data_IF_370445803657
#
_entry.id   IF_370445803657
#
_cell.length_a   1.000
_cell.length_b   1.000
_cell.length_c   1.000
_cell.angle_alpha   90.00
_cell.angle_beta   90.00
_cell.angle_gamma   90.00
#
_symmetry.space_group_name_H-M   'P 1'
#
loop_
_entity.id
_entity.type
_entity.pdbx_description
1 polymer ?
#
# COMPACT_ATOMS: atom_id res chain seq x y z
N UNK A 1 -25.62 26.37 -18.59
CA UNK A 1 -24.68 26.92 -17.95
C UNK A 1 -25.01 27.16 -17.09
N UNK A 2 -23.65 26.22 -16.49
CA UNK A 2 -23.59 26.83 -14.88
C UNK A 2 -21.88 26.24 -14.96
N UNK A 3 -20.97 26.92 -14.61
CA UNK A 3 -19.75 26.70 -14.57
C UNK A 3 -19.33 26.78 -12.91
N UNK A 4 -19.17 25.25 -12.42
CA UNK A 4 -18.46 25.22 -11.28
C UNK A 4 -17.02 25.03 -11.01
N UNK A 5 -16.55 26.44 -10.76
CA UNK A 5 -15.33 26.29 -10.20
C UNK A 5 -15.35 25.29 -8.96
N UNK A 6 -13.89 24.53 -9.15
CA UNK A 6 -13.41 24.15 -7.91
C UNK A 6 -12.28 24.91 -7.09
N UNK A 7 -12.63 25.27 -6.10
CA UNK A 7 -11.84 26.60 -5.55
C UNK A 7 -10.58 25.45 -4.61
N UNK A 8 -9.31 25.48 -5.49
CA UNK A 8 -8.11 25.08 -4.61
C UNK A 8 -7.60 26.11 -3.67
N UNK A 9 -7.93 25.98 -2.30
CA UNK A 9 -7.58 26.64 -1.33
C UNK A 9 -5.74 26.73 -1.19
N UNK A 10 -5.43 28.09 -1.99
CA UNK A 10 -3.80 28.57 -1.15
C UNK A 10 -3.73 29.14 0.42
N UNK A 11 -3.11 28.32 0.38
CA UNK A 11 -2.01 28.77 2.04
C UNK A 11 -0.82 29.63 1.36
N UNK A 12 -1.04 30.71 2.09
CA UNK A 12 -0.13 31.81 1.78
C UNK A 12 1.26 31.24 2.17
N UNK A 13 2.54 31.43 1.54
CA UNK A 13 3.42 31.77 1.44
C UNK A 13 4.19 32.42 2.37
N UNK A 14 4.64 32.12 3.65
CA UNK A 14 5.81 33.55 4.26
C UNK A 14 7.31 32.92 3.95
N UNK A 15 7.66 33.91 3.49
CA UNK A 15 9.50 33.53 3.32
C UNK A 15 10.25 33.96 4.21
N UNK A 16 10.79 33.13 4.74
CA UNK A 16 11.76 33.34 6.22
C UNK A 16 13.02 32.81 5.55
N UNK A 17 14.11 33.94 5.19
CA UNK A 17 15.23 33.68 5.03
C UNK A 17 16.55 33.16 5.90
N UNK A 18 16.33 32.15 5.77
CA UNK A 18 17.32 31.59 7.08
C UNK A 18 18.58 31.04 6.61
N UNK A 19 19.89 31.47 6.95
CA UNK A 19 20.76 30.79 6.23
C UNK A 19 21.39 29.37 6.56
N UNK A 20 21.73 28.69 5.93
CA UNK A 20 22.36 27.27 5.77
C UNK A 20 23.34 27.39 6.46
N UNK A 21 23.45 26.87 7.53
CA UNK A 21 24.44 26.05 8.54
C UNK A 21 23.87 24.66 8.51
N UNK A 22 24.97 23.48 7.94
CA UNK A 22 25.18 22.51 7.90
C UNK A 22 25.08 21.93 9.10
N UNK A 23 23.76 21.92 9.84
CA UNK A 23 23.93 20.83 10.99
C UNK A 23 23.56 19.08 11.11
N UNK A 24 24.83 18.38 11.23
CA UNK A 24 24.83 16.99 11.37
C UNK A 24 23.70 16.83 12.28
N UNK A 25 22.83 16.45 11.47
CA UNK A 25 21.32 15.98 12.72
C UNK A 25 21.93 14.72 13.58
N UNK A 26 22.17 15.31 14.88
CA UNK A 26 22.27 14.52 15.67
C UNK A 26 20.89 13.91 15.49
N UNK A 27 21.11 12.31 15.89
CA UNK A 27 20.03 11.31 15.82
C UNK A 27 20.29 10.46 17.39
N UNK A 28 19.33 11.68 18.20
CA UNK A 28 18.93 11.22 19.31
C UNK A 28 17.51 11.46 19.27
N UNK A 29 17.05 10.44 18.89
CA UNK A 29 15.39 10.06 19.04
C UNK A 29 15.93 9.81 20.53
N UNK A 30 15.28 9.80 20.98
CA UNK A 30 15.62 9.95 22.83
C UNK A 30 14.41 8.10 22.57
N UNK A 31 15.12 7.13 23.38
CA UNK A 31 14.95 5.85 23.11
C UNK A 31 13.76 5.50 23.92
N UNK A 32 12.13 4.80 23.17
CA UNK A 32 11.11 4.82 23.96
C UNK A 32 11.13 4.92 24.62
N UNK A 33 10.65 5.54 25.68
CA UNK A 33 10.40 5.12 27.32
C UNK A 33 9.26 3.76 27.54
N UNK A 34 9.71 3.04 27.73
CA UNK A 34 9.10 1.39 28.15
C UNK A 34 9.93 0.25 27.62
N UNK A 35 8.90 -0.64 28.27
CA UNK A 35 9.99 -2.20 28.38
C UNK A 35 9.37 -2.69 27.31
N UNK A 36 10.51 -3.62 26.11
CA UNK A 36 9.72 -3.85 24.99
C UNK A 36 8.72 -5.04 25.26
N UNK A 37 7.76 -4.78 24.49
CA UNK A 37 6.38 -5.70 24.05
C UNK A 37 5.24 -4.92 25.57
N UNK A 38 5.39 -4.05 25.88
CA UNK A 38 4.76 -3.54 26.94
C UNK A 38 3.95 -1.82 25.62
N UNK A 39 2.41 -1.15 26.25
CA UNK A 39 2.16 -0.62 25.98
C UNK A 39 2.71 0.58 26.99
N UNK A 40 3.06 1.52 26.84
CA UNK A 40 2.87 2.76 27.73
C UNK A 40 2.66 3.97 26.97
N UNK A 41 2.60 5.44 27.85
CA UNK A 41 2.21 6.41 27.78
C UNK A 41 0.97 6.53 27.55
N UNK A 42 0.26 6.03 28.23
CA UNK A 42 -1.37 5.94 27.45
C UNK A 42 -2.08 7.18 28.08
N UNK A 43 -2.82 7.77 26.99
CA UNK A 43 -3.69 8.63 26.92
C UNK A 43 -4.65 8.68 25.53
N UNK A 44 -6.13 9.61 26.19
CA UNK A 44 -6.81 9.54 25.42
C UNK A 44 -6.47 10.37 24.09
N UNK A 45 -6.82 9.73 22.93
CA UNK A 45 -6.01 10.04 21.05
C UNK A 45 -6.66 11.71 21.11
N UNK A 46 -5.87 12.20 20.77
CA UNK A 46 -5.78 13.84 20.42
C UNK A 46 -6.82 13.62 19.29
N UNK A 47 -8.28 14.59 19.41
CA UNK A 47 -9.42 14.40 18.69
C UNK A 47 -10.04 13.22 18.10
N UNK A 48 -10.38 12.17 18.62
CA UNK A 48 -10.62 10.97 18.95
C UNK A 48 -11.24 10.75 20.34
N UNK A 49 -12.73 10.65 19.99
CA UNK A 49 -13.42 10.29 21.65
C UNK A 49 -13.59 8.59 21.51
N UNK A 50 -13.32 7.95 23.10
CA UNK A 50 -13.15 6.46 22.85
C UNK A 50 -12.08 5.92 22.29
N UNK A 51 -10.96 6.48 22.18
CA UNK A 51 -9.99 5.85 22.12
C UNK A 51 -8.60 6.46 22.91
N UNK A 52 -7.97 5.43 23.48
CA UNK A 52 -6.87 5.71 23.79
C UNK A 52 -5.61 5.38 23.21
N UNK A 53 -4.67 6.37 22.73
CA UNK A 53 -3.53 6.09 22.41
C UNK A 53 -2.13 5.73 23.26
N UNK A 54 -1.21 5.31 22.84
CA UNK A 54 -0.22 4.65 24.15
C UNK A 54 1.04 3.82 22.95
N UNK A 55 1.99 3.97 23.19
CA UNK A 55 3.35 3.70 22.53
C UNK A 55 3.73 2.41 22.98
N UNK A 56 3.74 1.40 22.12
CA UNK A 56 4.29 0.23 21.70
C UNK A 56 5.68 0.06 21.64
N UNK A 57 6.40 -0.32 22.94
CA UNK A 57 8.13 0.00 22.35
C UNK A 57 8.37 -1.88 22.03
N UNK A 58 9.23 -1.48 20.64
CA UNK A 58 9.65 -3.24 20.31
C UNK A 58 10.81 -2.69 19.89
N UNK A 59 11.94 -3.76 19.87
CA UNK A 59 13.19 -4.19 19.49
C UNK A 59 13.45 -3.65 17.79
N UNK A 60 14.68 -2.90 17.53
CA UNK A 60 14.89 -2.52 15.78
C UNK A 60 15.34 -4.06 15.76
N UNK A 61 15.81 -4.56 16.06
CA UNK A 61 16.68 -6.30 15.64
C UNK A 61 15.41 -7.16 16.59
N UNK A 62 14.41 -8.01 15.90
CA UNK A 62 14.06 -9.24 16.56
C UNK A 62 14.82 -10.40 16.55
N UNK A 63 16.12 -10.32 15.99
CA UNK A 63 16.84 -11.35 16.93
C UNK A 63 17.72 -11.46 17.67
N UNK A 64 17.87 -9.69 18.09
CA UNK A 64 18.90 -9.63 19.30
C UNK A 64 19.94 -9.19 18.70
N UNK A 65 20.63 -9.32 17.92
CA UNK A 65 22.02 -8.93 17.54
C UNK A 65 22.58 -7.38 17.71
N UNK A 66 21.76 -6.46 17.39
CA UNK A 66 21.52 -5.04 16.78
C UNK A 66 21.21 -4.56 17.75
N UNK A 67 21.61 -3.83 18.94
CA UNK A 67 20.84 -3.20 19.81
C UNK A 67 20.08 -1.54 19.21
N UNK A 68 18.76 -1.39 19.70
CA UNK A 68 17.72 -0.48 19.77
C UNK A 68 16.58 -0.81 19.87
N UNK A 69 15.72 0.49 20.03
CA UNK A 69 14.28 0.18 19.98
C UNK A 69 13.55 1.21 19.36
N UNK A 70 11.74 1.00 19.03
CA UNK A 70 11.41 1.84 18.07
C UNK A 70 9.91 2.06 19.11
N UNK A 71 9.46 3.19 18.84
CA UNK A 71 8.39 3.31 19.81
C UNK A 71 7.28 3.72 18.48
N UNK A 72 5.84 2.54 18.30
CA UNK A 72 4.99 2.40 17.64
C UNK A 72 3.80 3.16 18.42
N UNK A 73 3.01 3.95 17.92
CA UNK A 73 1.89 4.80 18.30
C UNK A 73 0.31 3.72 18.02
N UNK A 74 -0.31 3.33 18.99
CA UNK A 74 -1.14 2.51 18.72
C UNK A 74 -2.25 3.16 19.60
N UNK A 75 -3.34 3.12 18.42
CA UNK A 75 -4.89 3.96 18.78
C UNK A 75 -5.57 2.18 19.29
N UNK A 76 -6.15 2.32 20.50
CA UNK A 76 -7.28 1.64 21.01
C UNK A 76 -8.38 2.07 21.59
N UNK A 77 -10.10 1.42 20.40
CA UNK A 77 -10.75 1.81 20.97
C UNK A 77 -11.19 1.32 22.93
N UNK A 78 -12.03 1.99 23.07
CA UNK A 78 -12.02 1.85 24.66
C UNK A 78 -12.76 0.92 25.66
N UNK A 79 -13.85 0.23 24.34
CA UNK A 79 -14.43 -0.97 24.86
C UNK A 79 -13.55 -2.20 25.05
N UNK A 80 -13.15 -2.31 25.71
CA UNK A 80 -12.11 -3.12 26.16
C UNK A 80 -12.94 -4.89 26.48
N UNK A 81 -14.23 -5.06 26.41
CA UNK A 81 -14.88 -6.01 27.00
C UNK A 81 -15.41 -6.19 25.70
N UNK A 82 -15.46 -5.89 24.18
CA UNK A 82 -16.05 -6.14 23.29
C UNK A 82 -16.23 -8.08 22.95
N UNK A 83 -17.54 -8.30 22.67
CA UNK A 83 -17.76 -9.84 22.87
C UNK A 83 -16.61 -10.83 21.68
N UNK A 84 -17.07 -9.83 20.47
CA UNK A 84 -15.88 -10.54 19.77
C UNK A 84 -14.21 -10.45 19.75
N UNK A 85 -13.71 -9.79 20.51
CA UNK A 85 -12.35 -9.70 20.97
C UNK A 85 -12.10 -8.58 20.10
N UNK A 86 -10.33 -8.50 19.80
CA UNK A 86 -9.58 -7.34 19.11
C UNK A 86 -10.27 -7.63 17.43
N UNK A 87 -10.08 -6.18 16.80
CA UNK A 87 -9.92 -6.30 15.31
C UNK A 87 -9.25 -5.30 15.17
N UNK A 88 -8.21 -6.30 14.27
CA UNK A 88 -6.79 -4.77 13.86
C UNK A 88 -6.79 -4.98 12.63
N UNK A 89 -6.72 -3.59 12.42
CA UNK A 89 -6.64 -3.44 10.88
C UNK A 89 -5.63 -2.62 10.53
N UNK A 90 -4.94 -3.14 9.22
CA UNK A 90 -4.26 -2.76 8.78
C UNK A 90 -3.83 -1.94 7.47
N UNK A 91 -3.07 -1.01 7.63
CA UNK A 91 -3.52 0.01 6.26
C UNK A 91 -2.62 -0.76 5.68
N UNK A 92 -2.15 0.06 4.17
CA UNK A 92 -1.27 -0.54 3.18
C UNK A 92 0.04 0.22 3.18
N UNK A 93 0.44 0.43 2.08
CA UNK A 93 1.55 0.99 1.05
C UNK A 93 2.41 -0.09 0.18
N UNK A 94 3.62 -0.31 0.94
CA UNK A 94 4.07 -0.03 2.80
C UNK A 94 4.08 1.25 2.78
N UNK A 95 4.37 2.04 4.37
CA UNK A 95 4.34 2.89 4.59
C UNK A 95 3.48 4.09 5.03
N UNK A 96 2.12 3.82 4.80
CA UNK A 96 1.20 4.46 5.08
C UNK A 96 0.86 3.93 7.12
N UNK A 97 0.39 4.78 7.62
CA UNK A 97 0.78 4.99 8.92
C UNK A 97 -0.67 4.52 9.76
N UNK A 98 -1.37 3.92 10.45
CA UNK A 98 -2.68 3.37 11.09
C UNK A 98 -3.49 4.17 12.02
N UNK A 99 -3.01 5.07 12.58
CA UNK A 99 -3.76 5.70 13.22
C UNK A 99 -4.54 7.14 13.15
N UNK A 100 -3.96 7.56 12.12
CA UNK A 100 -4.31 8.58 11.28
C UNK A 100 -5.82 8.25 10.99
N UNK A 101 -6.37 6.98 10.16
CA UNK A 101 -7.49 6.72 9.80
C UNK A 101 -8.19 6.02 10.62
N UNK A 102 -8.23 5.99 11.80
CA UNK A 102 -9.05 5.31 13.23
C UNK A 102 -10.44 6.03 12.94
N UNK A 103 -10.88 7.82 13.21
CA UNK A 103 -11.94 8.17 12.49
C UNK A 103 -12.57 7.45 11.51
N UNK A 104 -11.93 7.55 10.47
CA UNK A 104 -12.51 7.41 9.33
C UNK A 104 -13.30 5.53 9.26
N UNK A 105 -11.98 5.29 9.55
CA UNK A 105 -12.83 3.70 9.80
C UNK A 105 -13.61 3.43 11.14
N UNK A 106 -13.35 4.12 12.22
CA UNK A 106 -14.28 3.96 12.95
C UNK A 106 -15.95 3.85 12.70
N UNK A 107 -15.90 5.29 12.46
CA UNK A 107 -17.29 5.67 11.26
C UNK A 107 -17.92 4.48 10.48
N UNK A 108 -16.74 4.45 9.40
CA UNK A 108 -17.40 3.31 7.84
C UNK A 108 -17.81 1.71 8.53
N UNK A 109 -17.08 1.46 10.03
CA UNK A 109 -17.50 -0.07 10.11
C UNK A 109 -18.40 0.31 11.49
N UNK A 110 -18.65 1.15 12.08
CA UNK A 110 -19.36 1.56 13.45
C UNK A 110 -20.61 -0.03 14.10
N UNK A 111 -21.48 -0.28 12.70
CA UNK A 111 -22.01 -1.43 13.18
C UNK A 111 -21.58 -3.12 13.92
N UNK A 112 -20.32 -3.20 13.26
CA UNK A 112 -19.20 -4.23 13.52
C UNK A 112 -18.61 -3.65 14.75
N UNK A 113 -18.45 -2.58 15.27
CA UNK A 113 -17.44 -1.96 16.11
C UNK A 113 -18.23 -2.08 17.72
N UNK A 114 -19.83 -2.41 17.71
CA UNK A 114 -20.03 -2.68 18.52
C UNK A 114 -19.96 -3.56 19.12
N UNK A 115 -19.39 -4.42 18.90
CA UNK A 115 -18.99 -6.19 19.22
C UNK A 115 -17.32 -6.19 18.89
N UNK A 116 -16.48 -5.70 18.49
CA UNK A 116 -15.46 -5.31 18.24
C UNK A 116 -14.87 -4.61 19.15
N UNK A 117 -13.42 -4.42 19.71
CA UNK A 117 -12.34 -3.62 19.87
C UNK A 117 -11.39 -3.12 18.61
N UNK A 118 -11.71 -2.02 17.93
CA UNK A 118 -10.62 -1.48 17.37
C UNK A 118 -9.72 -1.25 17.56
N UNK A 119 -8.91 -1.69 16.92
CA UNK A 119 -7.06 -1.29 17.13
C UNK A 119 -6.05 -0.97 15.92
N UNK A 120 -5.70 0.37 15.91
CA UNK A 120 -4.42 0.72 14.50
C UNK A 120 -3.40 1.00 15.02
N UNK A 121 -2.40 0.83 14.28
CA UNK A 121 -0.79 0.85 15.02
C UNK A 121 -0.61 1.53 13.81
N UNK A 122 0.87 2.73 13.96
CA UNK A 122 1.39 2.95 12.88
C UNK A 122 2.86 2.11 13.00
N UNK A 123 2.94 1.71 12.14
CA UNK A 123 4.01 -0.08 11.74
C UNK A 123 5.33 0.66 12.07
N UNK A 124 6.67 0.01 11.86
CA UNK A 124 7.18 1.03 11.98
C UNK A 124 8.19 1.21 10.84
N UNK A 125 8.46 2.85 11.17
CA UNK A 125 8.93 3.69 9.92
C UNK A 125 7.91 4.33 9.15
N UNK A 126 6.49 4.30 10.22
CA UNK A 126 5.78 5.02 9.45
C UNK A 126 5.17 6.41 10.46
N UNK A 127 4.10 7.18 10.46
CA UNK A 127 3.62 8.21 11.46
C UNK A 127 5.00 9.42 11.89
N UNK A 128 5.04 9.23 12.96
CA UNK A 128 5.99 10.17 13.92
C UNK A 128 7.25 9.25 13.85
N UNK A 129 7.33 8.28 13.30
CA UNK A 129 8.82 7.33 13.12
C UNK A 129 8.91 7.13 12.00
N UNK A 130 8.51 8.03 10.49
CA UNK A 130 8.58 7.77 9.18
C UNK A 130 10.00 7.95 8.74
N UNK A 131 10.47 7.01 8.00
CA UNK A 131 11.76 7.17 7.20
C UNK A 131 11.53 8.02 6.71
N UNK A 132 12.88 8.92 6.79
CA UNK A 132 12.86 10.03 6.61
C UNK A 132 13.69 10.16 4.76
N UNK A 133 13.05 10.06 3.66
CA UNK A 133 14.13 10.40 2.03
C UNK A 133 13.78 11.67 1.33
N UNK A 134 13.99 12.62 2.20
CA UNK A 134 13.27 13.45 1.53
C UNK A 134 13.11 14.11 0.03
N UNK A 135 14.20 13.38 -0.84
CA UNK A 135 15.18 13.68 -2.15
C UNK A 135 13.55 12.49 -3.34
N UNK A 136 13.66 11.41 -2.12
CA UNK A 136 13.12 10.16 -3.12
C UNK A 136 11.78 10.28 -2.55
N UNK A 137 11.39 11.25 -1.36
CA UNK A 137 9.56 11.76 -1.50
C UNK A 137 9.42 12.25 -1.91
N UNK A 138 10.21 13.45 -2.27
CA UNK A 138 9.62 14.77 -3.77
C UNK A 138 9.48 13.82 -5.24
N UNK A 139 10.47 13.18 -5.26
CA UNK A 139 9.73 12.10 -7.05
C UNK A 139 8.98 11.29 -6.79
N UNK A 140 8.51 10.56 -6.03
CA UNK A 140 7.57 9.67 -5.86
C UNK A 140 6.32 10.30 -5.38
N UNK A 141 6.45 10.50 -4.53
CA UNK A 141 5.16 11.53 -3.71
C UNK A 141 4.50 10.08 -3.26
N UNK A 142 3.40 9.97 -3.21
CA UNK A 142 2.20 8.85 -2.60
C UNK A 142 2.16 7.88 -3.97
N UNK A 143 3.05 8.19 -5.05
CA UNK A 143 3.05 6.88 -6.18
C UNK A 143 4.18 5.92 -5.63
N UNK A 144 3.73 4.58 -6.10
CA UNK A 144 4.27 3.68 -5.95
C UNK A 144 5.13 3.12 -7.94
N UNK A 145 4.56 4.14 -8.91
CA UNK A 145 4.70 3.34 -10.34
C UNK A 145 5.77 4.68 -10.96
N UNK A 146 5.45 5.50 -10.35
CA UNK A 146 6.40 7.25 -10.64
C UNK A 146 7.68 6.74 -10.08
N UNK A 147 8.72 6.38 -11.49
CA UNK A 147 10.54 6.17 -11.74
C UNK A 147 11.15 7.52 -10.92
N UNK A 148 11.51 6.79 -10.04
CA UNK A 148 12.75 7.89 -9.17
C UNK A 148 14.02 7.81 -9.66
N UNK A 149 14.82 8.39 -9.39
CA UNK A 149 16.48 8.74 -10.07
C UNK A 149 17.23 7.43 -8.96
N UNK A 150 17.96 6.73 -9.69
CA UNK A 150 18.88 6.21 -9.22
C UNK A 150 19.75 6.93 -7.36
N UNK A 151 19.78 7.99 -7.85
CA UNK A 151 20.24 9.15 -6.94
C UNK A 151 19.45 9.25 -5.84
N UNK A 152 18.19 9.48 -5.83
CA UNK A 152 16.98 9.74 -5.05
C UNK A 152 17.24 8.14 -4.13
N UNK A 153 17.28 7.12 -4.84
CA UNK A 153 17.53 5.87 -4.12
C UNK A 153 17.89 5.49 -3.15
N UNK A 154 19.75 6.15 -4.02
CA UNK A 154 21.06 5.82 -2.91
C UNK A 154 21.30 6.47 -2.18
N UNK A 155 21.05 7.97 -1.95
CA UNK A 155 20.98 8.77 -1.39
C UNK A 155 19.94 7.89 -0.11
N UNK A 156 18.63 8.24 -0.11
CA UNK A 156 17.57 7.10 0.97
C UNK A 156 18.27 6.25 1.62
N UNK A 157 18.87 5.08 0.79
CA UNK A 157 19.23 3.74 1.21
C UNK A 157 20.40 3.95 2.26
N UNK A 158 21.01 4.86 1.73
CA UNK A 158 22.80 5.92 2.86
C UNK A 158 22.11 6.49 4.10
N UNK A 159 20.58 7.33 3.50
CA UNK A 159 20.30 7.80 4.79
C UNK A 159 19.99 7.25 6.00
N UNK A 160 19.08 6.04 5.67
CA UNK A 160 18.58 4.99 6.69
C UNK A 160 19.73 4.02 7.13
N UNK A 161 20.70 3.88 6.34
CA UNK A 161 22.58 3.11 6.69
C UNK A 161 21.90 1.63 6.62
N UNK A 162 22.51 0.91 7.65
CA UNK A 162 22.95 -0.35 7.69
C UNK A 162 21.07 -0.83 8.70
N UNK A 163 20.47 -0.27 9.47
CA UNK A 163 19.55 -0.05 9.60
C UNK A 163 18.16 -0.79 8.91
N UNK A 164 18.65 -0.47 7.72
CA UNK A 164 17.34 -0.93 6.82
C UNK A 164 16.94 -1.99 6.39
N UNK A 165 17.89 -2.84 6.59
CA UNK A 165 17.30 -4.35 6.92
C UNK A 165 16.39 -4.93 7.90
N UNK A 166 15.68 -3.97 9.16
CA UNK A 166 14.81 -4.15 9.74
C UNK A 166 13.24 -3.80 9.60
N UNK A 167 13.36 -3.42 8.46
CA UNK A 167 11.94 -3.50 7.90
C UNK A 167 11.46 -3.93 6.92
N UNK A 168 11.35 -5.51 7.10
CA UNK A 168 10.58 -6.07 6.19
C UNK A 168 9.49 -6.72 6.77
N UNK A 169 7.96 -7.10 6.19
CA UNK A 169 7.31 -7.62 6.56
C UNK A 169 7.27 -8.45 7.79
N UNK A 170 8.31 -9.22 7.53
CA UNK A 170 8.06 -9.86 8.74
C UNK A 170 8.64 -9.48 10.19
N UNK A 171 9.63 -8.42 10.25
CA UNK A 171 9.40 -7.81 11.05
C UNK A 171 8.83 -6.81 11.84
N UNK A 172 7.95 -6.68 11.00
CA UNK A 172 6.30 -5.96 11.23
C UNK A 172 5.39 -6.89 11.70
N UNK A 173 5.28 -8.26 11.04
CA UNK A 173 4.92 -9.13 12.03
C UNK A 173 5.44 -9.85 13.32
N UNK A 174 6.49 -9.91 13.48
CA UNK A 174 6.92 -9.88 14.73
C UNK A 174 6.56 -8.57 15.96
N UNK A 175 6.34 -7.26 15.80
CA UNK A 175 6.11 -6.74 16.26
C UNK A 175 4.25 -6.48 16.27
N UNK A 176 3.88 -6.98 15.80
CA UNK A 176 2.02 -7.82 15.78
C UNK A 176 1.79 -8.28 16.89
N UNK A 177 3.09 -9.32 17.05
CA UNK A 177 2.64 -10.38 17.90
C UNK A 177 3.18 -9.92 19.24
N UNK A 178 4.35 -8.76 19.44
CA UNK A 178 4.08 -8.05 20.79
C UNK A 178 2.95 -7.40 20.88
N UNK A 179 2.77 -6.74 19.81
CA UNK A 179 1.10 -6.25 19.97
C UNK A 179 -0.10 -6.98 20.37
N UNK A 180 -0.19 -7.97 20.09
CA UNK A 180 -1.14 -9.00 20.36
C UNK A 180 -1.08 -9.03 22.20
N UNK A 181 0.30 -9.70 22.47
CA UNK A 181 0.23 -9.58 23.72
C UNK A 181 0.61 -9.00 24.45
N UNK A 182 1.07 -7.76 24.30
CA UNK A 182 0.91 -6.34 24.91
C UNK A 182 -0.69 -5.99 25.39
N UNK A 183 -1.89 -6.85 24.33
CA UNK A 183 -3.16 -5.99 24.72
C UNK A 183 -3.75 -7.49 25.59
N UNK A 184 -3.10 -8.54 25.73
CA UNK A 184 -3.42 -9.46 26.66
C UNK A 184 -4.47 -10.35 25.91
N UNK A 185 -4.23 -10.51 24.36
CA UNK A 185 -5.48 -11.03 23.73
C UNK A 185 -4.86 -12.84 23.23
N UNK A 186 -5.74 -13.64 23.43
CA UNK A 186 -5.35 -15.19 22.72
C UNK A 186 -5.34 -14.53 21.21
N UNK A 187 -6.19 -14.38 20.40
CA UNK A 187 -6.60 -14.54 18.94
C UNK A 187 -7.00 -12.78 18.56
N UNK A 188 -6.66 -12.46 17.21
CA UNK A 188 -7.23 -11.32 16.95
C UNK A 188 -7.53 -11.70 15.05
N UNK A 189 -9.17 -10.97 15.09
CA UNK A 189 -9.93 -10.84 13.57
C UNK A 189 -8.46 -9.58 13.26
N UNK A 190 -8.12 -9.95 12.13
CA UNK A 190 -7.40 -9.05 11.13
C UNK A 190 -8.14 -8.37 10.09
N UNK A 191 -7.94 -7.29 9.53
CA UNK A 191 -8.38 -6.64 8.28
C UNK A 191 -7.81 -6.04 7.81
N UNK A 192 -7.38 -6.62 6.75
CA UNK A 192 -6.11 -6.17 5.70
C UNK A 192 -6.61 -5.34 4.88
N UNK A 193 -6.21 -4.17 4.26
CA UNK A 193 -6.17 -3.48 2.97
C UNK A 193 -4.66 -3.20 2.20
N UNK A 194 -4.98 -3.43 0.91
CA UNK A 194 -3.91 -3.15 0.07
C UNK A 194 -2.69 -4.33 0.51
N UNK A 195 -1.43 -3.24 0.37
CA UNK A 195 -0.11 -4.75 1.43
C UNK A 195 -0.71 -4.84 2.85
N UNK A 196 -2.00 -4.15 3.27
CA UNK A 196 -2.34 -4.58 4.65
C UNK A 196 -2.78 -5.63 4.51
N UNK A 197 -2.85 -6.31 3.70
CA UNK A 197 -3.68 -7.83 3.19
C UNK A 197 -2.27 -8.73 2.88
N UNK A 198 -1.34 -8.60 2.55
CA UNK A 198 -0.24 -9.10 2.78
C UNK A 198 0.54 -9.17 4.06
N UNK A 199 0.56 -8.49 4.53
CA UNK A 199 0.93 -7.87 6.22
C UNK A 199 -0.08 -9.29 7.06
N UNK A 200 -1.33 -9.23 6.91
CA UNK A 200 -2.17 -9.80 7.46
C UNK A 200 -2.15 -11.15 7.27
N UNK A 201 -1.90 -12.00 6.18
CA UNK A 201 -1.61 -13.44 5.61
C UNK A 201 -0.34 -13.84 6.02
N UNK A 202 0.82 -13.05 6.05
CA UNK A 202 2.13 -13.08 6.55
C UNK A 202 1.99 -13.69 8.18
N UNK A 203 1.06 -12.65 8.59
CA UNK A 203 1.12 -13.15 10.08
C UNK A 203 0.18 -14.33 10.36
N UNK A 204 -0.87 -14.49 9.81
CA UNK A 204 -1.68 -15.14 9.90
C UNK A 204 -0.70 -17.08 9.95
N UNK A 205 0.13 -17.23 8.81
CA UNK A 205 1.13 -17.94 8.37
C UNK A 205 2.30 -18.22 9.03
N UNK A 206 2.49 -17.09 9.62
CA UNK A 206 3.43 -17.27 11.23
C UNK A 206 3.05 -17.56 12.32
N UNK A 207 1.81 -17.33 12.65
CA UNK A 207 0.90 -17.56 14.09
C UNK A 207 0.08 -18.16 13.48
N UNK A 208 -0.88 -19.24 12.91
CA UNK A 208 -1.85 -19.27 12.53
C UNK A 208 -3.09 -19.78 14.01
N UNK A 209 -2.35 -19.82 14.92
CA UNK A 209 -3.15 -20.01 16.42
C UNK A 209 -3.79 -18.62 17.09
N UNK A 210 -3.11 -17.82 16.96
CA UNK A 210 -3.48 -16.50 16.62
C UNK A 210 -4.29 -15.88 16.01
N UNK A 211 -4.91 -16.20 14.85
CA UNK A 211 -5.93 -15.24 14.07
C UNK A 211 -7.50 -15.63 14.50
N UNK A 212 -8.27 -15.16 14.36
CA UNK A 212 -10.11 -15.70 14.76
C UNK A 212 -10.51 -15.82 12.74
N UNK A 213 -10.47 -14.46 12.18
CA UNK A 213 -10.81 -14.04 11.01
C UNK A 213 -9.56 -13.78 10.28
N UNK A 214 -10.04 -13.23 9.41
CA UNK A 214 -9.50 -12.41 8.22
C UNK A 214 -10.48 -11.69 7.12
N UNK A 215 -10.15 -10.51 6.92
CA UNK A 215 -10.69 -9.46 5.73
C UNK A 215 -9.40 -9.10 5.31
N UNK A 216 -9.82 -9.30 3.98
CA UNK A 216 -8.70 -9.39 2.87
C UNK A 216 -8.90 -8.40 1.93
N UNK A 217 -9.06 -7.01 1.87
CA UNK A 217 -9.84 -5.71 1.31
C UNK A 217 -8.37 -5.59 0.08
N UNK A 218 -9.07 -5.24 -1.43
CA UNK A 218 -8.13 -5.00 -2.08
C UNK A 218 -6.61 -5.82 -1.95
N UNK A 219 -6.68 -6.98 -2.61
CA UNK A 219 -5.86 -8.34 -2.05
C UNK A 219 -4.75 -8.06 -3.26
N UNK A 220 -3.39 -7.97 -1.95
CA UNK A 220 -2.22 -8.29 -2.42
C UNK A 220 -1.55 -9.94 -1.99
N UNK A 221 -1.61 -11.19 -2.97
CA UNK A 221 -1.54 -12.32 -2.81
C UNK A 221 -0.66 -12.86 -1.24
N UNK A 222 -0.71 -13.44 -0.80
CA UNK A 222 0.28 -14.20 0.24
C UNK A 222 1.64 -14.67 -0.80
N UNK A 223 1.77 -14.88 -1.61
CA UNK A 223 2.98 -14.75 -2.75
C UNK A 223 3.85 -13.71 -2.31
N UNK A 224 3.30 -12.44 -2.78
CA UNK A 224 3.63 -11.27 -2.49
C UNK A 224 3.24 -10.44 -3.98
N UNK A 225 3.53 -9.32 -4.04
CA UNK A 225 3.93 -8.01 -4.88
C UNK A 225 5.00 -8.24 -6.18
N UNK A 226 4.18 -8.51 -7.32
CA UNK A 226 4.83 -8.60 -8.68
C UNK A 226 5.37 -6.62 -8.84
N UNK A 227 6.64 -7.02 -9.28
CA UNK A 227 7.55 -5.95 -9.15
C UNK A 227 7.67 -5.34 -10.56
N UNK A 228 7.02 -5.64 -11.54
CA UNK A 228 6.73 -5.50 -13.15
C UNK A 228 5.19 -5.44 -13.23
N UNK A 229 4.09 -5.31 -12.00
CA UNK A 229 2.79 -4.70 -11.82
C UNK A 229 2.13 -5.97 -13.58
N UNK A 230 2.65 -6.87 -14.02
CA UNK A 230 2.14 -7.33 -14.93
C UNK A 230 0.52 -7.55 -15.10
N UNK A 231 -0.16 -8.25 -13.71
CA UNK A 231 -1.52 -8.07 -13.32
C UNK A 231 -2.07 -7.05 -14.01
N UNK A 232 -1.81 -5.60 -13.63
CA UNK A 232 -2.07 -4.45 -13.54
C UNK A 232 -2.52 -3.86 -15.18
N UNK A 233 -0.97 -3.88 -15.91
CA UNK A 233 -1.01 -3.87 -17.18
C UNK A 233 -2.21 -4.42 -17.57
N UNK A 234 -2.53 -6.02 -17.59
CA UNK A 234 -3.31 -6.86 -18.55
C UNK A 234 -4.59 -6.22 -17.99
N UNK A 235 -4.69 -5.97 -16.81
CA UNK A 235 -6.09 -5.37 -16.15
C UNK A 235 -6.74 -4.15 -16.76
N UNK A 236 -6.02 -3.41 -16.81
CA UNK A 236 -6.63 -1.68 -17.58
C UNK A 236 -7.53 -1.97 -18.90
N UNK A 237 -7.30 -2.71 -19.99
CA UNK A 237 -8.17 -2.56 -20.93
C UNK A 237 -9.60 -3.10 -20.63
N UNK A 238 -9.71 -3.93 -19.44
CA UNK A 238 -10.57 -4.78 -19.07
C UNK A 238 -11.28 -3.81 -18.26
N UNK A 239 -11.06 -2.93 -17.50
CA UNK A 239 -11.45 -1.83 -15.99
C UNK A 239 -11.61 -1.29 -17.36
N UNK A 240 -11.26 -0.30 -18.01
CA UNK A 240 -11.18 0.61 -18.73
C UNK A 240 -12.63 0.17 -19.38
N UNK A 241 -12.99 -0.63 -20.00
CA UNK A 241 -14.13 -1.22 -21.03
C UNK A 241 -14.70 -1.29 -20.32
N UNK A 242 -14.99 -2.14 -19.05
CA UNK A 242 -16.04 -1.90 -17.87
C UNK A 242 -16.52 -0.55 -17.50
N UNK A 243 -15.57 0.38 -17.53
CA UNK A 243 -15.81 1.15 -17.01
C UNK A 243 -16.93 1.90 -18.18
N UNK A 244 -16.32 2.25 -18.90
CA UNK A 244 -16.91 2.90 -20.31
C UNK A 244 -18.67 1.79 -20.48
N UNK A 245 -18.68 1.20 -20.40
CA UNK A 245 -20.04 0.02 -20.87
C UNK A 245 -20.75 0.51 -19.68
N UNK A 246 -20.44 0.92 -18.59
CA UNK A 246 -21.02 1.30 -17.18
C UNK A 246 -21.90 2.58 -17.42
N UNK A 247 -20.71 3.50 -18.09
CA UNK A 247 -21.03 5.00 -17.98
C UNK A 247 -21.58 5.14 -19.85
N UNK A 248 -22.12 4.04 -20.19
CA UNK A 248 -22.85 4.07 -22.13
C UNK A 248 -22.06 5.05 -22.76
N UNK A 249 -20.81 5.39 -22.82
CA UNK A 249 -19.64 5.70 -23.84
C UNK A 249 -19.53 4.95 -24.85
N UNK A 250 -19.11 5.56 -26.09
CA UNK A 250 -18.96 4.47 -27.27
C UNK A 250 -17.60 4.77 -28.15
N UNK A 251 -16.94 4.48 -27.27
CA UNK A 251 -15.50 4.57 -27.94
C UNK A 251 -14.83 2.82 -27.37
N UNK A 252 -13.41 2.84 -28.11
CA UNK A 252 -13.18 1.62 -27.47
C UNK A 252 -11.86 2.28 -26.71
N UNK A 253 -12.15 2.14 -25.46
CA UNK A 253 -10.83 2.53 -24.49
C UNK A 253 -9.49 1.68 -24.37
N UNK A 254 -10.22 -0.09 -25.13
CA UNK A 254 -8.78 -0.45 -25.03
C UNK A 254 -7.75 -0.32 -26.48
N UNK A 255 -8.66 -0.36 -27.25
CA UNK A 255 -7.80 -0.17 -28.57
C UNK A 255 -7.58 1.43 -28.31
N UNK A 256 -8.30 2.75 -27.69
CA UNK A 256 -7.10 3.94 -27.48
C UNK A 256 -6.45 3.90 -26.63
N UNK A 257 -6.04 3.12 -25.38
CA UNK A 257 -5.04 2.96 -24.68
C UNK A 257 -3.82 2.43 -25.48
N UNK A 258 -3.94 0.89 -26.27
CA UNK A 258 -2.82 0.62 -27.07
C UNK A 258 -2.05 1.74 -28.29
N UNK A 259 -3.04 2.43 -28.69
CA UNK A 259 -2.55 3.41 -29.66
C UNK A 259 -1.88 4.54 -29.31
N UNK A 260 -2.09 4.90 -27.72
CA UNK A 260 -1.42 6.43 -27.03
C UNK A 260 -0.29 5.74 -26.45
N UNK A 261 0.12 4.28 -26.09
CA UNK A 261 1.54 3.67 -25.37
C UNK A 261 2.00 3.72 -26.44
N UNK A 262 1.44 2.96 -28.21
CA UNK A 262 2.73 3.06 -29.14
C UNK A 262 3.05 4.35 -29.70
N UNK A 263 1.95 5.17 -29.66
CA UNK A 263 2.15 6.54 -30.54
C UNK A 263 3.23 7.49 -29.70
N UNK A 264 2.88 7.08 -28.33
CA UNK A 264 3.62 8.62 -27.71
C UNK A 264 4.78 7.89 -26.90
N UNK A 265 4.75 6.37 -26.73
CA UNK A 265 6.05 5.73 -25.39
C UNK A 265 6.12 6.14 -24.02
N UNK A 266 4.81 6.37 -23.75
CA UNK A 266 4.55 7.33 -22.34
C UNK A 266 3.61 5.83 -21.34
N UNK A 267 4.00 4.85 -21.70
CA UNK A 267 2.88 3.72 -21.20
C UNK A 267 3.15 3.73 -19.22
N UNK A 268 4.34 4.20 -18.80
CA UNK A 268 4.68 4.63 -17.05
C UNK A 268 3.67 5.27 -16.87
N UNK A 269 3.68 6.44 -17.60
CA UNK A 269 3.08 7.91 -16.64
C UNK A 269 1.89 7.84 -17.22
N UNK A 270 1.45 6.88 -18.24
CA UNK A 270 -0.20 6.78 -18.25
C UNK A 270 -0.81 5.80 -17.31
N UNK A 271 -0.02 4.23 -16.73
CA UNK A 271 -0.52 3.22 -16.30
C UNK A 271 -0.77 4.13 -14.71
N UNK A 272 0.40 4.87 -14.41
CA UNK A 272 0.44 5.67 -13.25
C UNK A 272 -0.59 6.50 -13.04
N UNK A 273 -0.89 7.38 -13.81
CA UNK A 273 -2.37 8.06 -14.12
C UNK A 273 -3.52 7.75 -13.82
N UNK A 274 -3.59 6.04 -14.33
CA UNK A 274 -4.43 5.20 -14.34
C UNK A 274 -4.49 4.53 -12.96
N UNK A 275 -3.62 4.18 -12.52
CA UNK A 275 -3.71 4.04 -11.04
C UNK A 275 -3.87 4.81 -10.08
N UNK A 276 -3.68 6.13 -10.29
CA UNK A 276 -4.20 6.97 -9.21
C UNK A 276 -5.30 7.56 -9.79
N UNK A 277 -5.39 7.50 -10.83
CA UNK A 277 -6.97 8.11 -11.40
C UNK A 277 -8.38 7.52 -10.44
N UNK A 278 -8.11 6.20 -9.93
CA UNK A 278 -8.85 5.13 -10.00
C UNK A 278 -9.74 6.31 -8.48
N UNK A 279 -8.63 6.54 -7.28
CA UNK A 279 -9.16 7.48 -6.24
C UNK A 279 -10.10 8.54 -6.00
N UNK A 280 -9.83 8.73 -7.37
CA UNK A 280 -10.38 10.24 -7.73
C UNK A 280 -12.03 9.96 -8.57
N UNK A 281 -11.88 8.87 -9.69
CA UNK A 281 -12.83 8.82 -10.26
C UNK A 281 -12.92 7.44 -10.75
N UNK A 282 -13.35 6.18 -10.24
CA UNK A 282 -13.20 4.72 -10.45
C UNK A 282 -14.62 4.58 -11.48
N UNK A 283 -14.80 5.73 -12.06
CA UNK A 283 -15.62 5.50 -13.07
C UNK A 283 -14.56 5.77 -14.26
N UNK A 284 -13.96 6.07 -14.63
CA UNK A 284 -12.80 6.77 -15.03
C UNK A 284 -13.63 7.83 -17.04
N UNK A 285 -14.61 8.18 -16.13
CA UNK A 285 -14.73 9.00 -17.31
C UNK A 285 -14.05 10.28 -18.57
N UNK A 286 -13.12 11.00 -17.38
CA UNK A 286 -12.21 12.01 -17.78
C UNK A 286 -11.01 11.37 -18.32
N UNK A 287 -10.93 10.29 -17.74
CA UNK A 287 -9.75 9.47 -18.61
C UNK A 287 -10.14 8.90 -19.65
N UNK A 288 -11.08 8.21 -20.35
CA UNK A 288 -11.37 7.83 -21.36
C UNK A 288 -11.45 8.48 -22.85
N UNK A 289 -12.12 9.66 -21.69
CA UNK A 289 -12.31 11.32 -23.62
C UNK A 289 -10.72 11.44 -23.12
N UNK A 290 -10.03 11.50 -22.40
CA UNK A 290 -8.78 11.51 -22.50
C UNK A 290 -7.90 10.64 -23.41
N UNK A 291 -7.95 9.95 -23.03
CA UNK A 291 -6.82 8.51 -24.27
C UNK A 291 -7.72 8.83 -25.39
N UNK A 292 -9.31 8.72 -25.38
CA UNK A 292 -9.18 8.56 -26.97
C UNK A 292 -9.42 9.93 -27.94
N UNK A 293 -8.94 11.20 -27.19
CA UNK A 293 -8.73 12.30 -27.74
C UNK A 293 -6.97 12.20 -27.93
N UNK A 294 -6.26 11.83 -27.13
CA UNK A 294 -4.93 11.58 -27.59
C UNK A 294 -4.62 10.49 -28.52
N UNK A 295 -5.49 9.44 -29.00
CA UNK A 295 -5.64 8.31 -29.67
C UNK A 295 -6.06 8.88 -31.31
N UNK A 296 -6.44 10.16 -31.65
CA UNK A 296 -7.18 10.80 -32.23
C UNK A 296 -6.25 11.96 -32.91
N UNK A 297 -4.72 12.18 -31.91
CA UNK A 297 -3.55 13.18 -32.40
C UNK A 297 -3.58 14.54 -31.28
N UNK A 298 -5.18 14.70 -30.73
CA UNK A 298 -4.90 15.29 -29.62
C UNK A 298 -4.41 14.69 -27.93
N UNK A 299 -3.72 15.12 -27.44
CA UNK A 299 -2.89 14.44 -26.59
C UNK A 299 -3.14 15.51 -25.33
N UNK A 300 -3.39 16.72 -25.26
CA UNK A 300 -3.52 17.99 -24.51
C UNK A 300 -3.78 17.47 -23.40
N UNK A 301 -4.93 16.89 -23.08
CA UNK A 301 -6.27 16.82 -21.90
C UNK A 301 -5.20 15.44 -21.13
N UNK A 302 -5.07 14.30 -21.87
CA UNK A 302 -4.47 13.24 -21.32
C UNK A 302 -3.34 14.12 -20.51
N UNK A 303 -2.21 14.59 -21.26
CA UNK A 303 -0.75 15.69 -20.65
C UNK A 303 -1.19 16.31 -19.48
N UNK A 304 -2.46 17.14 -19.69
CA UNK A 304 -2.87 18.41 -17.98
C UNK A 304 -3.43 16.71 -16.97
N UNK A 305 -3.88 15.58 -17.19
CA UNK A 305 -4.30 14.84 -16.37
C UNK A 305 -2.71 13.98 -15.71
N UNK A 306 -1.82 13.64 -16.82
CA UNK A 306 -0.99 12.86 -16.07
C UNK A 306 -0.25 14.30 -15.15
N UNK A 307 0.35 15.13 -15.57
CA UNK A 307 0.73 16.18 -14.29
C UNK A 307 -0.15 16.77 -13.12
N UNK A 308 -1.65 16.61 -13.47
CA UNK A 308 -2.25 17.17 -12.60
C UNK A 308 -1.94 15.86 -11.23
N UNK A 309 -2.24 14.25 -11.95
CA UNK A 309 -1.78 13.35 -10.67
C UNK A 309 -0.40 13.40 -10.36
N UNK A 310 0.83 13.69 -11.16
CA UNK A 310 1.65 13.81 -10.08
C UNK A 310 2.13 15.25 -9.40
N UNK A 311 1.42 16.09 -9.76
CA UNK A 311 0.80 17.33 -8.34
C UNK A 311 -0.05 16.70 -7.20
N UNK A 312 -0.88 16.27 -7.77
CA UNK A 312 -1.43 15.51 -6.55
C UNK A 312 -1.14 14.55 -5.83
N UNK A 313 -0.20 14.09 -6.09
CA UNK A 313 0.77 12.67 -5.65
C UNK A 313 1.53 13.04 -4.32
N UNK A 314 1.74 14.64 -4.42
CA UNK A 314 2.66 15.08 -3.26
C UNK A 314 2.22 14.55 -1.86
N UNK A 315 3.00 13.62 -1.50
CA UNK A 315 2.91 13.35 0.31
C UNK A 315 4.00 13.58 1.36
N UNK A 316 4.15 13.87 2.54
CA UNK A 316 4.47 13.93 3.13
C UNK A 316 5.20 12.40 3.58
N UNK A 317 6.36 12.39 4.57
CA UNK A 317 6.78 10.76 4.61
C UNK A 317 5.90 10.50 6.02
N UNK A 318 5.80 11.54 6.93
CA UNK A 318 4.54 11.03 7.76
C UNK A 318 3.17 10.11 6.96
N UNK A 319 2.21 10.78 6.13
CA UNK A 319 1.18 10.17 5.41
C UNK A 319 1.92 9.25 4.44
N UNK A 320 2.73 9.01 4.05
CA UNK A 320 3.35 7.66 3.17
C UNK A 320 4.57 7.79 3.17
N UNK A 321 5.42 6.80 3.82
CA UNK A 321 7.18 7.19 3.71
C UNK A 321 7.91 5.95 2.57
N UNK A 322 8.05 6.80 1.80
CA UNK A 322 8.76 6.44 0.53
C UNK A 322 10.38 5.68 0.76
N UNK A 323 10.50 6.11 1.86
CA UNK A 323 11.57 5.21 2.67
C UNK A 323 11.32 3.89 3.06
N UNK A 324 10.34 4.01 3.49
CA UNK A 324 9.58 2.85 4.26
C UNK A 324 9.63 1.71 3.13
N UNK A 325 8.92 2.24 2.48
CA UNK A 325 7.90 1.66 0.86
C UNK A 325 9.42 0.96 0.43
N UNK A 326 10.42 1.89 -0.60
CA UNK A 326 11.33 0.80 -0.88
C UNK A 326 11.96 0.06 -0.17
N UNK A 327 12.65 0.03 1.15
CA UNK A 327 13.16 -0.34 2.23
C UNK A 327 12.08 -2.07 2.57
N UNK A 328 10.94 -1.88 2.50
CA UNK A 328 9.95 -2.96 2.71
C UNK A 328 9.94 -3.70 1.19
N UNK A 329 9.62 -3.29 0.43
CA UNK A 329 9.22 -4.05 -0.83
C UNK A 329 11.04 -4.66 -1.63
N UNK A 330 12.29 -3.83 -1.16
CA UNK A 330 13.21 -4.46 -1.77
C UNK A 330 13.81 -5.85 -0.98
N UNK A 331 13.47 -5.41 0.16
CA UNK A 331 13.36 -6.76 1.18
C UNK A 331 12.76 -8.06 1.02
N UNK A 332 11.44 -7.57 0.79
CA UNK A 332 9.98 -8.84 0.76
C UNK A 332 9.93 -9.34 -0.83
N UNK A 333 10.38 -8.76 -2.12
CA UNK A 333 10.45 -8.48 -3.16
C UNK A 333 10.88 -9.91 -3.55
N UNK A 334 10.50 -10.38 -5.20
CA UNK A 334 11.43 -11.35 -5.96
C UNK A 334 11.50 -10.61 -7.15
N UNK A 335 12.70 -10.06 -7.65
CA UNK A 335 12.94 -9.26 -8.91
C UNK A 335 13.81 -10.29 -9.90
N UNK A 336 13.81 -9.37 -11.13
CA UNK A 336 14.66 -10.36 -12.50
C UNK A 336 15.95 -11.23 -12.04
N UNK A 337 16.14 -10.15 -10.83
CA UNK A 337 18.11 -10.45 -10.46
C UNK A 337 18.19 -11.23 -8.66
N UNK A 338 16.71 -12.18 -8.46
CA UNK A 338 16.43 -12.90 -7.15
C UNK A 338 16.44 -11.52 -6.15
N UNK A 339 16.56 -11.57 -5.25
CA UNK A 339 16.18 -11.38 -3.66
C UNK A 339 17.39 -10.18 -3.55
N UNK A 340 16.88 -10.02 -1.98
CA UNK A 340 17.32 -8.46 -1.64
C UNK A 340 18.88 -8.81 -1.31
N UNK A 341 19.72 -9.69 -1.11
CA UNK A 341 21.08 -10.12 -0.93
C UNK A 341 21.22 -10.20 -1.89
N UNK A 342 21.06 -10.38 -3.67
CA UNK A 342 21.48 -9.75 -4.82
C UNK A 342 22.23 -9.02 -5.00
N UNK A 343 23.83 -9.07 -5.49
CA UNK A 343 24.34 -7.92 -5.39
C UNK A 343 23.96 -6.59 -6.54
N UNK A 344 24.06 -5.08 -6.46
CA UNK A 344 23.79 -4.68 -7.28
C UNK A 344 23.95 -4.29 -8.49
N UNK A 345 25.50 -4.81 -9.00
CA UNK A 345 26.21 -5.26 -10.13
C UNK A 345 25.19 -6.55 -10.69
N UNK A 346 25.71 -6.30 -12.00
CA UNK A 346 24.28 -7.14 -13.24
C UNK A 346 23.16 -7.33 -12.93
N UNK A 347 21.79 -6.27 -12.07
CA UNK A 347 21.04 -6.35 -11.96
C UNK A 347 19.97 -5.76 -13.36
N UNK A 348 20.57 -4.61 -13.68
CA UNK A 348 20.35 -3.99 -14.82
C UNK A 348 20.26 -4.77 -15.97
N UNK A 349 21.47 -5.65 -16.34
CA UNK A 349 21.53 -6.77 -17.22
C UNK A 349 20.14 -8.00 -16.95
N UNK A 350 20.21 -8.19 -16.00
CA UNK A 350 18.62 -9.08 -15.05
C UNK A 350 17.39 -8.80 -15.88
N UNK A 351 17.45 -7.16 -15.57
CA UNK A 351 16.31 -6.44 -15.52
C UNK A 351 16.10 -6.74 -17.19
N UNK A 352 17.04 -6.01 -17.90
CA UNK A 352 16.76 -6.48 -19.42
C UNK A 352 16.88 -7.33 -20.45
N UNK A 353 17.13 -8.32 -19.71
CA UNK A 353 17.20 -9.65 -20.17
C UNK A 353 15.75 -10.12 -19.70
N UNK A 354 15.01 -10.10 -18.64
CA UNK A 354 13.71 -10.38 -18.29
C UNK A 354 12.64 -9.47 -19.25
N UNK A 355 12.61 -8.10 -19.68
CA UNK A 355 12.16 -7.43 -20.35
C UNK A 355 12.01 -7.41 -21.78
N UNK A 356 13.23 -8.69 -22.52
CA UNK A 356 13.22 -9.14 -23.52
C UNK A 356 12.99 -10.73 -23.92
N UNK A 357 12.57 -10.77 -22.39
CA UNK A 357 11.54 -12.63 -22.87
C UNK A 357 9.70 -12.06 -22.29
N UNK A 358 10.03 -10.80 -22.25
CA UNK A 358 8.01 -11.06 -21.96
C UNK A 358 7.77 -10.51 -23.76
N UNK A 359 6.34 -10.88 -23.42
CA UNK A 359 5.59 -11.53 -24.86
C UNK A 359 4.31 -9.95 -24.27
N UNK A 360 3.94 -9.64 -25.51
CA UNK A 360 2.78 -8.71 -25.19
C UNK A 360 1.42 -9.21 -25.19
N UNK A 361 1.58 -10.83 -24.59
CA UNK A 361 0.53 -11.58 -23.72
C UNK A 361 0.98 -11.22 -22.27
N UNK A 362 1.82 -10.64 -22.01
CA UNK A 362 2.65 -10.30 -20.57
C UNK A 362 2.08 -9.20 -19.71
N UNK A 363 2.02 -8.35 -20.74
CA UNK A 363 1.70 -6.95 -20.39
C UNK A 363 0.65 -6.17 -21.00
N UNK A 364 0.16 -6.71 -21.98
CA UNK A 364 -1.58 -6.32 -22.79
C UNK A 364 -1.10 -5.06 -23.98
N UNK A 365 -1.72 -4.01 -23.19
CA UNK A 365 -1.65 -2.53 -24.55
C UNK A 365 -0.54 -1.98 -24.27
N UNK A 366 -0.05 -2.69 -22.78
CA UNK A 366 1.30 -1.41 -22.95
C UNK A 366 3.03 -2.26 -23.43
N UNK A 367 3.97 -2.32 -23.15
CA UNK A 367 5.24 -2.46 -23.63
C UNK A 367 5.85 -3.16 -22.46
N UNK A 368 7.19 -3.93 -22.85
CA UNK A 368 8.37 -4.40 -21.87
C UNK A 368 8.94 -3.44 -20.70
N UNK A 369 8.80 -1.72 -21.86
CA UNK A 369 9.79 -1.19 -21.05
C UNK A 369 9.07 -0.07 -19.93
N UNK A 370 7.54 -0.38 -19.84
CA UNK A 370 6.68 0.04 -19.16
C UNK A 370 6.91 -1.01 -18.25
N UNK A 371 6.87 -2.60 -18.17
CA UNK A 371 6.66 -3.09 -17.12
C UNK A 371 8.24 -3.42 -16.72
N UNK A 372 9.11 -2.95 -16.88
CA UNK A 372 10.51 -2.91 -16.89
C UNK A 372 11.05 -1.21 -15.60
N UNK A 373 9.75 -0.52 -16.60
CA UNK A 373 10.26 0.95 -15.93
C UNK A 373 9.34 1.81 -14.99
N UNK A 374 8.47 0.82 -13.85
CA UNK A 374 8.00 0.96 -12.66
C UNK A 374 8.92 1.85 -11.61
N UNK A 375 8.00 2.59 -10.99
CA UNK A 375 8.52 3.09 -9.79
C UNK A 375 9.49 2.26 -8.83
N UNK A 376 8.54 1.19 -8.22
CA UNK A 376 8.96 -0.30 -7.23
C UNK A 376 10.11 -0.48 -7.70
N UNK A 377 10.14 -1.10 -9.04
CA UNK A 377 10.89 -2.10 -9.77
C UNK A 377 12.14 -0.99 -9.46
N UNK A 378 12.72 0.12 -10.25
CA UNK A 378 13.63 0.69 -10.42
C UNK A 378 14.17 1.54 -9.10
N UNK A 379 13.50 1.97 -7.79
CA UNK A 379 13.90 1.85 -6.31
C UNK A 379 14.39 0.70 -5.86
N UNK A 380 13.89 -1.12 -6.31
CA UNK A 380 15.30 -1.55 -6.16
C UNK A 380 16.40 -1.93 -6.62
N UNK A 381 15.68 -1.86 -8.41
CA UNK A 381 17.26 -1.98 -9.00
C UNK A 381 18.83 -1.23 -8.55
N UNK A 382 18.12 -0.05 -7.67
CA UNK A 382 19.36 0.82 -7.06
C UNK A 382 19.56 0.56 -5.67
N UNK A 383 18.91 -0.19 -5.10
CA UNK A 383 18.34 -0.74 -3.69
C UNK A 383 20.00 -1.41 -3.06
N UNK A 384 20.49 -0.86 -2.03
CA UNK A 384 21.87 -1.86 -2.00
C UNK A 384 21.35 -3.00 -1.29
N UNK A 385 22.22 -4.30 -1.61
CA UNK A 385 21.61 -5.51 -1.18
C UNK A 385 22.04 -5.78 -0.25
N UNK A 386 21.04 -6.48 0.49
CA UNK A 386 20.32 -6.38 2.44
C UNK A 386 20.13 -7.94 2.70
N UNK A 387 20.40 -8.59 3.35
CA UNK A 387 20.34 -9.94 4.04
C UNK A 387 19.27 -10.41 3.51
N UNK A 388 18.61 -11.54 3.48
CA UNK A 388 17.12 -11.94 2.68
C UNK A 388 16.51 -12.44 4.28
N UNK A 389 15.20 -11.73 4.34
CA UNK A 389 14.59 -11.43 5.99
C UNK A 389 13.81 -12.97 6.12
N UNK A 390 13.98 -13.69 7.17
CA UNK A 390 13.24 -14.86 6.92
C UNK A 390 11.73 -14.80 6.75
N UNK A 391 11.46 -15.59 5.50
CA UNK A 391 10.22 -15.57 5.03
C UNK A 391 8.93 -16.66 5.57
N UNK A 392 7.92 -16.92 6.10
CA UNK A 392 7.62 -18.10 6.05
C UNK A 392 6.98 -18.66 4.50
N UNK A 393 7.10 -19.82 4.40
CA UNK A 393 7.17 -20.74 3.02
C UNK A 393 5.57 -20.07 2.41
N UNK A 394 5.71 -19.19 1.03
CA UNK A 394 4.66 -18.39 0.49
C UNK A 394 3.34 -19.76 -0.37
N UNK A 395 3.93 -20.88 -0.42
CA UNK A 395 2.88 -22.21 -0.67
C UNK A 395 1.95 -22.51 0.37
N UNK A 396 2.23 -22.41 2.08
CA UNK A 396 1.71 -22.81 3.06
C UNK A 396 -0.10 -22.29 2.72
N UNK A 397 -0.81 -22.95 3.17
CA UNK A 397 -1.94 -22.81 3.09
C UNK A 397 -2.73 -21.70 4.18
N UNK A 398 -2.96 -20.54 3.79
CA UNK A 398 -3.90 -19.90 5.45
C UNK A 398 -4.31 -20.70 6.04
N UNK A 399 -3.92 -20.64 7.52
CA UNK A 399 -4.94 -21.18 8.90
C UNK A 399 -6.61 -21.08 8.36
N UNK A 400 -7.20 -22.39 8.78
CA UNK A 400 -8.55 -22.84 8.41
C UNK A 400 -9.77 -21.91 9.29
N UNK A 401 -9.25 -20.78 9.03
CA UNK A 401 -9.99 -19.72 10.04
C UNK A 401 -11.16 -18.83 8.95
N UNK A 402 -12.17 -18.43 9.28
CA UNK A 402 -12.73 -17.80 8.35
C UNK A 402 -12.34 -16.51 7.34
N UNK A 403 -12.40 -16.42 5.93
CA UNK A 403 -11.78 -15.59 4.71
C UNK A 403 -12.16 -14.95 4.37
N UNK A 404 -13.03 -13.71 3.84
CA UNK A 404 -13.72 -12.83 3.22
C UNK A 404 -12.15 -12.37 2.61
N UNK A 405 -12.28 -12.32 1.38
CA UNK A 405 -11.76 -11.65 -0.30
C UNK A 405 -12.42 -10.40 -0.96
N UNK A 406 -12.22 -9.06 -0.68
CA UNK A 406 -13.04 -7.90 -1.56
C UNK A 406 -12.16 -7.54 -2.28
N UNK A 407 -12.57 -6.89 -3.36
CA UNK A 407 -12.09 -6.36 -4.33
C UNK A 407 -13.18 -5.34 -5.04
N UNK A 408 -12.92 -4.82 -5.64
CA UNK A 408 -13.37 -3.54 -6.60
C UNK A 408 -13.29 -4.24 -8.33
N UNK A 409 -14.29 -4.32 -8.91
CA UNK A 409 -13.69 -4.75 -10.51
C UNK A 409 -12.81 -3.39 -11.47
N UNK A 410 -12.92 -2.51 -10.93
CA UNK A 410 -12.48 -1.17 -11.11
C UNK A 410 -10.75 -1.20 -10.78
N UNK A 411 -10.08 -1.97 -9.48
CA UNK A 411 -9.12 -1.85 -8.62
C UNK A 411 -7.53 -2.10 -10.04
N UNK A 412 -6.73 -1.26 -9.93
CA UNK A 412 -5.49 -1.36 -10.99
C UNK A 412 -4.77 -1.67 -10.06
N UNK A 413 -4.75 -0.95 -8.78
CA UNK A 413 -3.53 -1.01 -7.75
C UNK A 413 -3.19 -2.51 -7.19
N UNK A 414 -4.20 -3.07 -6.99
CA UNK A 414 -4.53 -4.14 -6.88
C UNK A 414 -5.77 -5.30 -7.49
N UNK A 415 -5.04 -5.71 -8.56
CA UNK A 415 -6.14 -5.93 -10.06
C UNK A 415 -6.97 -7.39 -9.41
N UNK A 416 -8.17 -7.59 -9.92
CA UNK A 416 -9.35 -9.01 -9.68
C UNK A 416 -8.09 -10.12 -10.01
N UNK A 417 -7.02 -10.31 -10.33
CA UNK A 417 -6.41 -11.10 -10.93
C UNK A 417 -5.81 -11.76 -9.41
N UNK A 418 -4.84 -10.12 -8.85
CA UNK A 418 -4.11 -10.63 -7.76
C UNK A 418 -5.24 -11.38 -6.67
N UNK A 419 -6.48 -11.01 -6.39
CA UNK A 419 -7.50 -11.73 -5.57
C UNK A 419 -8.06 -13.27 -6.02
N UNK A 420 -8.14 -13.57 -7.07
CA UNK A 420 -8.53 -14.29 -7.65
C UNK A 420 -6.80 -15.47 -7.45
N UNK A 421 -5.92 -15.11 -7.71
CA UNK A 421 -4.29 -15.74 -7.59
C UNK A 421 -4.69 -16.33 -5.85
N UNK A 422 -4.69 -15.20 -4.69
CA UNK A 422 -5.04 -15.82 -3.25
C UNK A 422 -6.72 -16.83 -3.02
N UNK A 423 -7.40 -16.32 -3.99
CA UNK A 423 -8.68 -17.21 -3.99
C UNK A 423 -8.17 -19.10 -4.38
N UNK A 424 -6.95 -19.12 -4.99
CA UNK A 424 -6.67 -20.59 -5.21
C UNK A 424 -5.80 -21.22 -4.22
N UNK A 425 -5.32 -20.48 -3.43
CA UNK A 425 -4.71 -20.45 -2.49
C UNK A 425 -5.10 -20.72 -1.12
N UNK A 426 -6.61 -20.10 -1.02
CA UNK A 426 -7.32 -19.98 0.00
C UNK A 426 -8.94 -20.48 -0.33
N UNK A 427 -9.04 -22.34 -0.66
CA UNK A 427 -10.17 -22.09 -1.43
C UNK A 427 -11.56 -22.17 -0.70
N UNK A 428 -11.54 -21.96 0.70
CA UNK A 428 -12.58 -21.95 1.84
C UNK A 428 -13.00 -20.73 1.83
N UNK A 429 -12.05 -19.75 1.33
CA UNK A 429 -12.46 -17.86 1.55
C UNK A 429 -13.91 -17.53 0.75
N UNK A 430 -14.47 -16.79 1.33
CA UNK A 430 -15.77 -16.04 0.63
C UNK A 430 -14.87 -15.11 -0.51
N UNK A 431 -15.52 -14.87 -1.86
CA UNK A 431 -14.88 -13.39 -2.40
C UNK A 431 -15.98 -12.78 -2.64
N UNK A 432 -16.03 -11.77 -2.05
CA UNK A 432 -16.77 -10.71 -2.86
C UNK A 432 -16.45 -9.58 -3.75
N UNK A 433 -16.61 -9.44 -4.54
CA UNK A 433 -16.21 -8.59 -5.83
C UNK A 433 -17.54 -7.26 -5.91
N UNK A 434 -17.15 -6.26 -5.97
CA UNK A 434 -17.77 -5.10 -5.80
C UNK A 434 -18.19 -4.20 -7.52
N UNK A 435 -19.18 -4.67 -7.83
CA UNK A 435 -18.69 -3.53 -9.51
C UNK A 435 -19.09 -1.94 -8.79
N UNK A 436 -17.90 -1.68 -10.47
CA UNK A 436 -17.86 -0.06 -9.96
C UNK A 436 -16.79 0.37 -8.98
N UNK A 437 -16.12 -0.54 -8.02
CA UNK A 437 -15.54 -0.36 -6.96
C UNK A 437 -13.88 -0.34 -7.29
N UNK A 438 -13.46 0.33 -6.97
CA UNK A 438 -12.02 0.44 -7.34
C UNK A 438 -11.21 0.36 -5.83
N UNK A 439 -9.68 0.51 -5.71
CA UNK A 439 -8.90 0.51 -4.20
C UNK A 439 -9.81 0.90 -3.30
N UNK A 440 -9.11 -0.04 -2.23
CA UNK A 440 -10.03 -0.25 -0.15
C UNK A 440 -11.19 -0.19 -0.86
N UNK A 441 -12.20 -1.31 -1.19
CA UNK A 441 -13.90 -1.17 -1.39
C UNK A 441 -14.77 -0.71 0.07
N UNK A 442 -13.99 -1.64 1.04
CA UNK A 442 -14.82 -0.88 2.47
C UNK A 442 -15.08 0.20 3.02
N UNK A 443 -13.91 1.16 2.48
CA UNK A 443 -13.60 2.22 3.02
C UNK A 443 -14.19 3.61 2.20
N UNK A 444 -13.41 3.35 0.56
CA UNK A 444 -13.71 4.42 -0.58
C UNK A 444 -14.64 3.82 -1.55
N UNK A 445 -15.57 2.56 -1.38
CA UNK A 445 -16.37 2.70 -2.53
C UNK A 445 -17.61 3.69 -2.47
N UNK A 446 -18.60 4.19 -3.36
CA UNK A 446 -19.28 4.94 -3.55
C UNK A 446 -20.65 4.26 -3.10
N UNK A 447 -20.82 3.20 -2.85
CA UNK A 447 -22.11 2.35 -2.59
C UNK A 447 -21.54 1.76 -1.03
N UNK A 448 -22.42 1.12 -0.39
CA UNK A 448 -21.90 0.47 1.00
C UNK A 448 -22.16 -1.00 0.95
N UNK A 449 -22.24 -1.67 -0.48
CA UNK A 449 -22.18 -3.17 -0.66
C UNK A 449 -20.94 -3.87 -0.26
N UNK A 450 -19.68 -3.30 -0.26
CA UNK A 450 -18.52 -4.17 -0.20
C UNK A 450 -18.26 -4.03 1.51
N UNK A 451 -18.61 -2.58 2.13
CA UNK A 451 -18.66 -2.18 3.21
C UNK A 451 -19.94 -3.31 4.35
N UNK A 452 -20.92 -3.42 3.58
CA UNK A 452 -21.62 -4.44 4.12
C UNK A 452 -21.34 -5.63 4.36
N UNK A 453 -20.66 -6.21 3.36
CA UNK A 453 -20.31 -7.78 3.02
C UNK A 453 -19.10 -7.64 4.34
N UNK A 454 -18.20 -6.81 4.36
CA UNK A 454 -17.39 -6.61 5.47
C UNK A 454 -18.46 -6.90 6.72
N UNK A 455 -18.98 -6.44 7.45
CA UNK A 455 -20.13 -6.14 8.55
C UNK A 455 -20.26 -7.38 8.52
N UNK A 456 -21.49 -8.02 8.15
CA UNK A 456 -21.80 -8.90 8.12
C UNK A 456 -21.01 -10.15 8.13
N UNK A 457 -20.15 -10.20 7.54
CA UNK A 457 -18.87 -11.26 7.59
C UNK A 457 -18.27 -11.45 8.73
N UNK A 458 -17.89 -9.88 9.86
CA UNK A 458 -17.93 -9.44 10.59
C UNK A 458 -18.40 -10.43 12.33
N UNK A 459 -19.27 -9.70 11.94
CA UNK A 459 -20.87 -10.45 12.61
C UNK A 459 -21.18 -11.95 12.65
N UNK A 460 -20.96 -12.52 11.44
CA UNK A 460 -21.15 -14.05 11.35
C UNK A 460 -22.65 -14.29 10.95
N UNK A 461 -22.91 -13.57 10.06
CA UNK A 461 -24.60 -12.96 9.54
C UNK A 461 -24.33 -13.22 7.98
N UNK A 462 -23.13 -14.26 7.81
CA UNK A 462 -23.04 -14.82 6.29
C UNK A 462 -24.17 -16.06 5.76
#
# INVERSE_FOLDING_TARGET
>A
MARGAVALAAVGMLTVSGTCTSAAQDRAASAPAGRTGQLSQAAACPGLTGFTCATLTVPLDHGGDVPGRLGLKVATADNVKAPKGVLLFLTGGPGQPGVPFVERLSQKLAPALKDYRLVMVDQRGTGDNALQCPQLQQEMGSSDLTPPTARAVTDCAAAIGPDRRFYSTSDTVADLELLRRALGVRKMTLDGVSYGTYTAERYALAHPGRVSRLVLDSVVPQTGYDPMDLAALRAAPRVLTTACRATGCTTDPAADLAKVVDTYGNGVDVMDALTTWEFVDPDYTTMIDALHKAANGDPSLLQGLIEGVREGSAASAEELSQGLHAATLCLDGRYPWGRSDTPVAGRQEALEKAGAELTPADYGPFDAATATGLGSMLSCLHWPSTPVPPLPPVHRRLPGVPVLLLGGDRDLSTPLEWLYDQKRLTPHARVVVVPGAAHSVQSRAADDKGRQAVVDFLLGRD
#
